data_IF_604265990974
#
_entry.id   IF_604265990974
#
_cell.length_a   1.000
_cell.length_b   1.000
_cell.length_c   1.000
_cell.angle_alpha   90.00
_cell.angle_beta   90.00
_cell.angle_gamma   90.00
#
_symmetry.space_group_name_H-M   'P 1'
#
loop_
_entity.id
_entity.type
_entity.pdbx_description
1 polymer ?
#
# COMPACT_ATOMS: atom_id res chain seq x y z
N UNK A 1 19.65 -9.06 3.63
CA UNK A 1 18.38 -8.79 4.57
C UNK A 1 18.40 -7.16 4.62
N UNK A 2 19.45 -6.16 4.38
CA UNK A 2 19.13 -4.66 4.37
C UNK A 2 18.05 -4.53 3.03
N UNK A 3 18.42 -5.06 1.86
CA UNK A 3 17.89 -4.69 -0.04
C UNK A 3 16.07 -4.70 0.79
N UNK A 4 15.80 -5.45 1.59
CA UNK A 4 14.54 -5.67 1.82
C UNK A 4 14.00 -4.52 2.40
N UNK A 5 14.17 -4.50 3.99
CA UNK A 5 14.27 -3.42 4.40
C UNK A 5 14.12 -2.20 3.83
N UNK A 6 14.98 -2.03 2.94
CA UNK A 6 14.89 -0.49 2.31
C UNK A 6 14.37 -0.36 1.25
N UNK A 7 14.43 -1.52 0.31
CA UNK A 7 12.58 -1.70 -0.42
C UNK A 7 11.36 -1.38 -0.11
N UNK A 8 11.04 -2.06 1.30
CA UNK A 8 9.77 -1.61 2.01
C UNK A 8 9.61 -0.30 2.30
N UNK A 9 10.86 0.73 3.00
CA UNK A 9 10.19 2.04 3.55
C UNK A 9 10.30 2.66 1.93
N UNK A 10 10.87 2.64 1.33
CA UNK A 10 10.27 2.97 -0.41
C UNK A 10 9.57 2.59 -0.86
N UNK A 11 9.03 1.58 -0.93
CA UNK A 11 7.16 1.56 -0.86
C UNK A 11 6.21 1.56 0.07
N UNK A 12 6.34 1.98 1.14
CA UNK A 12 5.78 2.79 1.73
C UNK A 12 6.13 4.57 1.45
N UNK A 13 7.11 5.13 1.14
CA UNK A 13 7.12 6.24 0.80
C UNK A 13 6.33 6.72 -0.48
N UNK A 14 6.98 5.80 -1.32
CA UNK A 14 6.52 6.25 -3.04
C UNK A 14 4.34 5.86 -3.12
N UNK A 15 4.11 5.26 -2.27
CA UNK A 15 2.48 5.24 -1.76
C UNK A 15 2.41 6.30 -1.32
N UNK A 16 2.79 7.32 -0.55
CA UNK A 16 2.49 8.46 0.49
C UNK A 16 2.89 9.38 -0.20
N UNK A 17 3.22 9.71 -1.67
CA UNK A 17 3.99 10.51 -2.70
C UNK A 17 2.81 10.09 -3.27
N UNK A 18 1.75 9.62 -3.84
CA UNK A 18 1.05 9.31 -4.94
C UNK A 18 -0.10 10.73 -4.59
N UNK A 19 -0.62 11.30 -6.14
CA UNK A 19 -1.34 12.50 -5.74
C UNK A 19 -2.19 12.14 -6.20
N UNK A 20 -3.34 12.85 -5.11
CA UNK A 20 -4.79 12.75 -5.11
C UNK A 20 -5.81 13.93 -5.46
N UNK A 21 -6.58 14.35 -6.35
CA UNK A 21 -7.18 15.58 -6.40
C UNK A 21 -8.30 14.95 -5.30
N UNK A 22 -8.24 15.90 -4.26
CA UNK A 22 -9.87 15.93 -3.55
C UNK A 22 -10.17 17.39 -3.60
N UNK A 23 -11.88 17.39 -3.60
CA UNK A 23 -12.56 18.82 -3.88
C UNK A 23 -11.72 19.35 -5.11
N UNK A 24 -11.59 20.77 -4.80
CA UNK A 24 -11.10 21.41 -6.07
C UNK A 24 -10.22 22.03 -5.54
N UNK A 25 -8.96 20.90 -5.06
CA UNK A 25 -7.51 20.60 -5.13
C UNK A 25 -6.42 19.24 -5.38
N UNK A 26 -4.92 19.58 -5.33
CA UNK A 26 -4.54 18.51 -5.33
C UNK A 26 -3.30 17.91 -3.90
N UNK A 27 -3.58 16.90 -3.64
CA UNK A 27 -2.55 16.27 -2.33
C UNK A 27 -1.85 15.37 -2.21
N UNK A 28 -1.07 15.16 -2.02
CA UNK A 28 -0.38 13.23 -1.36
C UNK A 28 -1.25 12.77 -0.70
N UNK A 29 -1.00 11.61 -0.71
CA UNK A 29 -1.95 10.35 -0.37
C UNK A 29 -1.32 10.48 1.09
N UNK A 30 -0.04 10.61 1.63
CA UNK A 30 0.52 10.86 3.01
C UNK A 30 0.17 11.85 3.64
N UNK A 31 -0.29 12.71 2.61
CA UNK A 31 -1.73 13.78 3.88
C UNK A 31 -2.85 13.54 4.52
N UNK A 32 -3.03 13.27 3.47
CA UNK A 32 -4.57 12.70 3.25
C UNK A 32 -4.85 11.39 4.34
N UNK A 33 -3.93 10.15 4.50
CA UNK A 33 -3.74 9.34 5.28
C UNK A 33 -3.64 10.38 7.09
N UNK A 34 -2.90 11.21 7.42
CA UNK A 34 -2.52 11.93 8.47
C UNK A 34 -4.42 12.47 8.87
N UNK A 35 -4.55 13.24 8.00
CA UNK A 35 -6.13 13.42 7.84
C UNK A 35 -6.82 12.68 8.29
N UNK A 36 -7.06 12.07 7.71
CA UNK A 36 -7.99 10.42 7.95
C UNK A 36 -7.87 9.97 9.12
N UNK A 37 -6.72 9.74 9.68
CA UNK A 37 -6.25 9.05 10.94
C UNK A 37 -7.00 10.42 12.05
N UNK A 38 -6.67 11.42 12.01
CA UNK A 38 -7.40 12.84 12.98
C UNK A 38 -8.97 12.35 12.55
N UNK A 39 -9.77 12.32 11.82
CA UNK A 39 -11.14 12.17 11.69
C UNK A 39 -11.58 10.73 12.00
N UNK A 40 -10.82 9.80 12.24
CA UNK A 40 -11.49 8.60 12.93
C UNK A 40 -12.74 8.68 14.15
N UNK A 41 -12.34 9.52 14.68
CA UNK A 41 -13.32 9.49 16.23
C UNK A 41 -14.72 10.20 15.56
N UNK A 42 -14.65 11.07 14.85
CA UNK A 42 -15.97 11.56 13.68
C UNK A 42 -16.60 10.74 12.95
N UNK A 43 -15.90 10.43 12.25
CA UNK A 43 -16.30 8.82 11.09
C UNK A 43 -17.07 7.34 12.24
N UNK A 44 -16.67 7.40 13.34
CA UNK A 44 -17.40 6.44 14.42
C UNK A 44 -18.20 6.56 14.65
N UNK A 45 -18.58 8.27 14.92
CA UNK A 45 -19.81 8.89 15.15
C UNK A 45 -21.13 8.70 14.61
N UNK A 46 -20.43 8.67 13.10
CA UNK A 46 -20.97 9.25 11.81
C UNK A 46 -21.61 8.61 11.11
N UNK A 47 -20.78 7.19 10.95
CA UNK A 47 -20.66 6.13 10.51
C UNK A 47 -19.81 6.04 8.99
N UNK A 48 -19.18 4.78 8.66
CA UNK A 48 -18.31 4.89 7.37
C UNK A 48 -19.62 5.10 6.25
N UNK A 49 -19.72 5.77 5.27
CA UNK A 49 -20.07 5.43 3.92
C UNK A 49 -19.29 4.95 3.17
N UNK A 50 -19.43 3.79 2.93
CA UNK A 50 -18.85 3.14 1.63
C UNK A 50 -19.30 3.25 0.20
N UNK A 51 -18.77 3.82 -0.53
CA UNK A 51 -19.62 4.03 -1.86
C UNK A 51 -18.95 3.33 -3.07
N UNK A 52 -18.57 1.68 -3.49
CA UNK A 52 -17.91 1.16 -3.81
C UNK A 52 -17.61 1.56 -5.45
N UNK A 53 -19.24 2.02 -5.77
CA UNK A 53 -18.99 2.05 -7.01
C UNK A 53 -19.24 3.71 -7.52
N UNK A 54 -18.89 4.95 -6.33
CA UNK A 54 -19.32 6.30 -6.84
C UNK A 54 -18.14 6.68 -7.54
N UNK A 55 -17.87 7.86 -7.69
CA UNK A 55 -16.92 8.39 -8.40
C UNK A 55 -15.50 8.73 -7.95
N UNK A 56 -14.54 9.18 -8.06
CA UNK A 56 -13.43 9.72 -7.60
C UNK A 56 -13.82 9.98 -5.95
N UNK A 57 -13.97 11.11 -5.75
CA UNK A 57 -14.10 12.23 -4.75
C UNK A 57 -15.44 10.36 -3.67
N UNK A 58 -15.95 9.92 -3.67
CA UNK A 58 -16.92 9.03 -2.95
C UNK A 58 -15.83 7.91 -2.65
N UNK A 59 -14.78 7.60 -3.43
CA UNK A 59 -13.78 6.40 -2.84
C UNK A 59 -12.50 6.55 -2.40
N UNK A 60 -12.36 8.32 -2.42
CA UNK A 60 -11.36 8.52 -1.61
C UNK A 60 -11.49 8.50 -0.14
N UNK A 61 -12.21 8.44 0.39
CA UNK A 61 -12.54 7.92 2.27
C UNK A 61 -11.92 6.08 2.27
N UNK A 62 -12.70 5.74 1.41
CA UNK A 62 -11.91 3.95 1.57
C UNK A 62 -10.72 3.56 1.29
N UNK A 63 -9.98 4.91 0.11
CA UNK A 63 -8.64 4.68 -0.35
C UNK A 63 -7.91 4.51 1.34
N UNK A 64 -8.20 6.05 1.53
CA UNK A 64 -7.21 6.28 2.39
C UNK A 64 -7.63 5.25 3.30
N UNK A 65 -8.32 4.63 4.10
CA UNK A 65 -8.59 3.65 4.98
C UNK A 65 -7.37 2.46 5.12
N UNK A 66 -8.24 1.85 3.17
CA UNK A 66 -6.91 0.97 3.07
C UNK A 66 -5.42 1.26 3.13
N UNK A 67 -4.88 2.45 2.73
CA UNK A 67 -3.67 2.98 2.41
C UNK A 67 -3.25 3.10 4.07
N UNK A 68 -3.89 3.71 4.98
CA UNK A 68 -2.98 3.61 6.53
C UNK A 68 -3.25 1.83 6.67
N UNK A 69 -3.99 1.27 6.54
CA UNK A 69 -3.72 -0.08 6.78
C UNK A 69 -2.76 -1.03 6.02
N UNK A 70 -2.82 -1.03 4.84
CA UNK A 70 -1.65 -1.35 4.31
C UNK A 70 -0.28 -0.86 4.82
N UNK A 71 -0.03 0.47 5.03
CA UNK A 71 1.05 1.07 5.33
C UNK A 71 1.41 0.03 6.84
N UNK A 72 0.60 0.39 7.92
CA UNK A 72 0.62 -0.35 9.14
C UNK A 72 1.29 -1.55 9.42
N UNK A 73 0.37 -2.12 8.35
CA UNK A 73 0.95 -3.82 8.19
C UNK A 73 2.69 -4.34 7.49
N UNK A 74 2.91 -2.93 6.66
CA UNK A 74 4.07 -3.03 6.23
C UNK A 74 5.22 -2.50 7.04
N UNK A 75 4.73 -1.58 7.78
CA UNK A 75 5.55 -1.24 8.93
C UNK A 75 5.59 -1.82 9.89
N UNK A 76 4.65 -2.59 10.71
CA UNK A 76 4.38 -3.87 11.69
C UNK A 76 5.51 -5.08 11.36
N UNK A 77 5.28 -5.32 10.01
CA UNK A 77 6.60 -6.51 9.31
C UNK A 77 7.73 -6.08 9.47
N UNK A 78 8.09 -4.94 9.85
CA UNK A 78 9.46 -4.41 10.40
C UNK A 78 10.31 -4.99 11.59
N UNK A 79 9.40 -5.21 12.48
CA UNK A 79 9.85 -5.29 13.55
C UNK A 79 9.72 -7.25 13.98
N UNK A 80 8.63 -7.52 13.01
CA UNK A 80 8.67 -9.10 12.79
C UNK A 80 10.60 -9.66 13.17
N UNK A 81 10.94 -10.77 13.86
CA UNK A 81 11.64 -11.53 13.34
C UNK A 81 11.90 -13.09 12.47
N UNK A 82 10.24 -13.74 12.75
CA UNK A 82 10.52 -14.58 12.00
C UNK A 82 10.19 -14.59 10.98
N UNK A 83 10.96 -15.03 10.19
CA UNK A 83 10.88 -14.97 8.55
C UNK A 83 10.13 -15.04 7.47
N UNK A 84 9.26 -15.87 8.11
CA UNK A 84 8.09 -16.62 7.35
C UNK A 84 7.02 -15.78 7.67
N UNK A 85 6.60 -15.17 8.93
CA UNK A 85 5.40 -14.28 9.35
C UNK A 85 5.67 -12.91 8.92
N UNK A 86 6.77 -12.24 8.82
CA UNK A 86 7.52 -11.62 8.32
C UNK A 86 6.83 -11.32 7.20
N UNK A 87 7.75 -12.33 6.16
CA UNK A 87 6.77 -12.28 4.53
C UNK A 87 5.87 -12.13 4.31
N UNK A 88 4.75 -13.02 4.90
CA UNK A 88 3.46 -12.84 4.74
C UNK A 88 2.85 -11.51 4.90
N UNK A 89 3.03 -11.40 6.15
CA UNK A 89 2.50 -10.01 6.29
C UNK A 89 3.01 -9.34 5.60
N UNK A 90 3.91 -8.87 4.91
CA UNK A 90 4.39 -7.88 3.71
C UNK A 90 3.88 -7.98 2.91
N UNK A 91 3.77 -9.32 2.20
CA UNK A 91 2.72 -9.90 1.25
C UNK A 91 1.15 -8.88 1.34
N UNK A 92 0.67 -9.28 2.40
CA UNK A 92 -0.85 -8.82 2.80
C UNK A 92 -1.02 -7.35 2.63
N UNK A 93 0.18 -6.83 3.54
CA UNK A 93 0.19 -5.24 3.12
C UNK A 93 0.48 -4.41 1.61
N UNK A 94 1.77 -5.23 0.87
CA UNK A 94 1.49 -4.89 -0.56
C UNK A 94 -0.28 -4.74 -1.57
N UNK A 95 -0.95 -5.64 -0.71
CA UNK A 95 -2.21 -6.11 -1.53
C UNK A 95 -3.11 -5.27 -1.28
N UNK A 96 -3.06 -5.22 0.23
CA UNK A 96 -3.89 -3.80 0.54
C UNK A 96 -3.58 -2.77 -0.09
N UNK A 97 -2.50 -1.99 -0.10
CA UNK A 97 -1.92 -0.85 -1.29
C UNK A 97 -2.26 -1.17 -2.30
N UNK A 98 -2.35 -2.02 -3.33
CA UNK A 98 -2.69 -2.14 -4.25
C UNK A 98 -4.13 -2.34 -4.63
N UNK A 99 -4.88 -2.24 -3.69
CA UNK A 99 -6.44 -2.41 -3.58
C UNK A 99 -6.81 -0.93 -3.01
N UNK A 100 -5.75 -0.14 -2.50
CA UNK A 100 -5.96 1.33 -2.58
C UNK A 100 -6.01 2.16 -3.86
N UNK A 101 -4.95 1.45 -4.14
CA UNK A 101 -4.50 2.16 -5.84
C UNK A 101 -5.41 2.14 -6.63
N UNK A 102 -5.85 0.74 -6.69
CA UNK A 102 -7.38 0.09 -7.72
C UNK A 102 -7.87 0.65 -7.41
N UNK A 103 -8.74 1.32 -6.13
CA UNK A 103 -9.97 1.97 -5.86
C UNK A 103 -9.71 3.42 -6.35
N UNK A 104 -8.52 3.74 -6.26
CA UNK A 104 -8.21 5.43 -6.64
C UNK A 104 -8.19 5.52 -7.98
N UNK A 105 -8.19 4.23 -8.96
CA UNK A 105 -7.41 4.52 -10.62
C UNK A 105 -8.51 3.70 -11.28
N UNK A 106 -9.39 3.27 -10.78
CA UNK A 106 -10.42 2.28 -11.95
C UNK A 106 -11.85 3.28 -12.48
N UNK A 107 -12.14 4.37 -12.60
CA UNK A 107 -12.71 4.78 -12.85
C UNK A 107 -12.43 5.23 -14.47
N UNK A 108 -13.59 6.01 -14.92
CA UNK A 108 -13.27 6.64 -16.31
C UNK A 108 -12.76 7.03 -16.45
N UNK A 109 -11.31 6.98 -17.04
CA UNK A 109 -9.83 8.41 -17.44
C UNK A 109 -10.67 9.18 -18.62
N UNK A 110 -11.28 8.73 -19.62
CA UNK A 110 -11.63 9.84 -20.25
C UNK A 110 -12.73 11.22 -19.65
N UNK A 111 -13.92 10.62 -18.70
CA UNK A 111 -14.70 11.72 -18.28
C UNK A 111 -13.83 12.73 -17.02
N UNK A 112 -12.44 12.16 -16.45
CA UNK A 112 -12.04 12.80 -15.05
C UNK A 112 -10.63 12.15 -15.67
N UNK A 113 -9.75 12.96 -15.55
CA UNK A 113 -8.45 13.26 -15.28
C UNK A 113 -7.65 12.63 -14.53
N UNK A 114 -8.30 12.85 -13.62
CA UNK A 114 -7.75 13.07 -12.24
C UNK A 114 -7.10 11.05 -11.61
N UNK A 115 -8.26 10.19 -12.33
CA UNK A 115 -8.03 8.80 -12.32
C UNK A 115 -6.82 8.52 -12.74
N UNK A 116 -6.19 9.39 -14.33
CA UNK A 116 -5.10 9.04 -14.66
C UNK A 116 -4.14 9.36 -14.42
N UNK A 117 -4.30 10.98 -13.98
CA UNK A 117 -3.10 11.36 -13.26
C UNK A 117 -2.73 10.80 -11.41
N UNK A 118 -3.29 10.12 -10.40
CA UNK A 118 -3.27 9.37 -9.89
C UNK A 118 -2.37 7.92 -10.30
N UNK A 119 -3.14 7.26 -11.10
CA UNK A 119 -2.37 6.11 -11.69
C UNK A 119 -0.61 6.46 -12.02
N UNK A 120 -1.22 7.73 -12.81
CA UNK A 120 0.75 8.02 -13.37
C UNK A 120 1.63 8.03 -11.75
N UNK A 121 0.96 8.87 -11.16
CA UNK A 121 2.09 9.04 -9.76
C UNK A 121 2.21 7.84 -8.91
N UNK A 122 1.46 6.73 -9.15
CA UNK A 122 1.10 6.05 -8.60
C UNK A 122 2.29 4.88 -8.94
N UNK A 123 3.03 4.68 -10.12
CA UNK A 123 3.82 4.09 -10.87
C UNK A 123 4.85 3.92 -9.86
N UNK A 124 6.14 4.70 -9.30
CA UNK A 124 7.42 4.60 -8.49
C UNK A 124 6.54 3.32 -7.66
N UNK A 125 5.36 3.86 -6.94
CA UNK A 125 5.14 2.85 -6.14
C UNK A 125 4.80 1.21 -6.35
N UNK A 126 4.16 1.07 -7.62
CA UNK A 126 3.84 -0.29 -8.04
C UNK A 126 5.29 -0.93 -8.36
N UNK A 127 6.18 -0.31 -9.50
CA UNK A 127 7.66 -0.47 -9.37
C UNK A 127 7.95 -0.79 -8.38
N UNK A 128 8.28 -0.25 -7.04
CA UNK A 128 8.89 -0.92 -5.96
C UNK A 128 8.15 -1.86 -5.48
N UNK A 129 7.24 -2.13 -5.32
CA UNK A 129 6.02 -2.89 -4.75
C UNK A 129 6.26 -4.33 -5.46
N UNK A 130 7.00 -4.14 -6.55
CA UNK A 130 6.93 -5.73 -7.59
C UNK A 130 8.16 -5.86 -7.43
N UNK A 131 9.38 -4.88 -7.00
CA UNK A 131 10.87 -5.27 -6.92
C UNK A 131 10.84 -5.97 -4.87
N UNK A 132 10.06 -5.43 -4.22
CA UNK A 132 9.86 -5.80 -3.16
C UNK A 132 9.06 -7.31 -2.68
N UNK A 133 8.39 -7.77 -3.95
CA UNK A 133 7.54 -9.11 -4.03
C UNK A 133 8.83 -10.36 -4.78
N UNK A 134 9.41 -9.82 -5.91
CA UNK A 134 10.81 -10.81 -5.95
C UNK A 134 11.59 -10.57 -4.91
N UNK A 135 11.81 -9.74 -4.09
CA UNK A 135 13.40 -9.74 -3.11
C UNK A 135 12.23 -11.11 -2.35
N UNK A 136 11.37 -10.86 -1.27
CA UNK A 136 10.64 -11.57 -0.87
C UNK A 136 10.50 -13.20 -1.54
N UNK A 137 10.46 -13.13 -2.69
CA UNK A 137 10.64 -14.97 -3.67
C UNK A 137 12.11 -15.66 -3.43
N UNK A 138 13.09 -14.34 -4.00
CA UNK A 138 14.41 -14.56 -3.55
C UNK A 138 14.84 -14.88 -2.44
N UNK A 139 14.53 -14.62 -1.17
CA UNK A 139 14.66 -14.96 -0.09
C UNK A 139 14.35 -16.18 0.49
N UNK A 140 13.05 -16.32 0.15
CA UNK A 140 12.03 -17.94 0.40
C UNK A 140 12.49 -19.17 0.02
N UNK A 141 13.44 -19.03 -1.09
CA UNK A 141 13.91 -19.87 -2.35
C UNK A 141 15.42 -19.96 -1.88
N UNK A 142 16.41 -19.41 -0.87
CA UNK A 142 17.23 -19.27 -0.14
C UNK A 142 17.38 -20.01 0.89
N UNK A 143 16.23 -19.65 1.88
CA UNK A 143 16.04 -20.22 2.73
C UNK A 143 15.71 -22.02 2.98
N UNK A 144 14.99 -21.77 1.97
CA UNK A 144 15.19 -23.39 1.54
C UNK A 144 15.77 -24.42 1.23
N UNK A 145 16.71 -23.94 0.50
CA UNK A 145 18.21 -24.54 -0.22
C UNK A 145 19.10 -24.71 0.67
N UNK A 146 19.19 -23.71 2.14
CA UNK A 146 19.80 -23.99 3.14
C UNK A 146 19.31 -24.71 4.57
N UNK A 147 18.24 -25.19 4.25
CA UNK A 147 17.49 -25.37 5.28
C UNK A 147 17.56 -27.49 4.52
N UNK A 148 17.72 -28.14 3.49
CA UNK A 148 18.33 -28.79 2.90
C UNK A 148 19.72 -29.44 2.87
N UNK A 149 20.54 -28.36 3.19
CA UNK A 149 21.73 -28.44 3.06
C UNK A 149 22.57 -29.01 4.16
N UNK A 150 21.27 -28.49 5.38
CA UNK A 150 21.51 -28.81 7.15
C UNK A 150 21.22 -30.27 6.87
N UNK A 151 20.33 -30.56 6.54
CA UNK A 151 19.33 -31.88 6.76
C UNK A 151 20.45 -33.19 6.45
N UNK A 152 21.21 -32.62 5.17
CA UNK A 152 22.43 -33.59 4.47
C UNK A 152 23.10 -33.84 4.99
N UNK A 153 23.50 -33.41 6.45
CA UNK A 153 24.63 -33.13 7.00
C UNK A 153 24.93 -33.69 8.64
#
# INVERSE_FOLDING_TARGET
>A
MNNIKKTKLYTILFHSLIIIGAGHGIGIMGIFDVIGIIQIPEIYKNGIIFNINGDYQDRLSLVVIFSIIGKIILITSLFLNKNLIKNLITLIGIIILWISVYFLTSGNWYYDWLYGFSFLTSIPFLIYSIKLIRLIIENIKQNKKLNINVNEK
#
